data_IF_803842307178
#
_entry.id   IF_803842307178
#
_cell.length_a   1.000
_cell.length_b   1.000
_cell.length_c   1.000
_cell.angle_alpha   90.00
_cell.angle_beta   90.00
_cell.angle_gamma   90.00
#
_symmetry.space_group_name_H-M   'P 1'
#
loop_
_entity.id
_entity.type
_entity.pdbx_description
1 polymer ?
#
# COMPACT_ATOMS: atom_id res chain seq x y z
N UNK A 1 26.16 13.61 -3.91
CA UNK A 1 24.73 13.76 -3.35
C UNK A 1 24.12 12.20 -3.50
N UNK A 2 23.32 11.83 -4.48
CA UNK A 2 22.92 10.79 -5.06
C UNK A 2 23.54 9.63 -4.89
N UNK A 3 25.19 9.96 -5.78
CA UNK A 3 26.12 8.93 -6.33
C UNK A 3 26.92 8.13 -4.77
N UNK A 4 26.83 9.57 -3.83
CA UNK A 4 27.55 8.84 -2.79
C UNK A 4 26.69 7.93 -1.63
N UNK A 5 25.51 8.74 -2.19
CA UNK A 5 24.42 7.81 -0.50
C UNK A 5 23.31 6.99 -0.97
N UNK A 6 23.47 6.25 -2.45
CA UNK A 6 22.43 5.72 -3.38
C UNK A 6 20.63 6.03 -3.53
N UNK A 7 20.51 7.20 -2.74
CA UNK A 7 18.93 7.76 -2.85
C UNK A 7 19.04 9.29 -3.02
N UNK A 8 17.82 9.84 -3.30
CA UNK A 8 17.61 11.22 -3.68
C UNK A 8 15.95 11.78 -2.93
N UNK A 9 15.61 12.52 -1.84
CA UNK A 9 14.55 12.72 -1.19
C UNK A 9 13.85 14.15 -1.88
N UNK A 10 12.93 13.35 -2.85
CA UNK A 10 12.23 14.60 -3.86
C UNK A 10 10.79 14.78 -2.69
N UNK A 11 10.96 15.73 -2.17
CA UNK A 11 9.62 15.99 -1.31
C UNK A 11 8.48 16.52 -2.44
N UNK A 12 7.19 16.30 -1.39
CA UNK A 12 5.53 16.29 -2.45
C UNK A 12 6.00 16.22 -3.73
N UNK A 13 6.71 14.94 -3.79
CA UNK A 13 6.71 14.32 -5.67
C UNK A 13 5.12 13.60 -5.97
N UNK A 14 4.77 13.21 -5.16
CA UNK A 14 3.06 12.83 -4.78
C UNK A 14 2.19 13.35 -4.11
N UNK A 15 0.54 13.90 -5.18
CA UNK A 15 0.03 15.01 -4.67
C UNK A 15 -0.81 14.32 -3.75
N UNK A 16 -1.07 14.99 -2.76
CA UNK A 16 -1.67 14.36 -1.41
C UNK A 16 -3.13 14.06 -2.19
N UNK A 17 -4.13 14.18 -3.15
CA UNK A 17 -5.33 13.74 -3.82
C UNK A 17 -4.63 12.38 -4.31
N UNK A 18 -3.48 11.87 -4.37
CA UNK A 18 -2.92 10.52 -5.05
C UNK A 18 -3.30 9.46 -4.02
N UNK A 19 -1.89 10.18 -2.69
CA UNK A 19 -2.04 9.88 -1.39
C UNK A 19 -3.12 9.13 -0.90
N UNK A 20 -4.21 10.47 -0.79
CA UNK A 20 -5.50 9.74 -0.61
C UNK A 20 -6.59 8.40 -1.45
N UNK A 21 -6.11 8.83 -2.55
CA UNK A 21 -6.77 7.85 -3.22
C UNK A 21 -6.32 6.11 -3.24
N UNK A 22 -4.60 6.07 -3.14
CA UNK A 22 -4.66 4.81 -2.57
C UNK A 22 -4.84 4.36 -1.06
N UNK A 23 -4.79 5.21 -0.60
CA UNK A 23 -5.41 4.76 0.79
C UNK A 23 -6.90 3.96 0.91
N UNK A 24 -7.26 4.81 0.39
CA UNK A 24 -9.29 4.28 0.11
C UNK A 24 -8.78 2.97 -0.11
N UNK A 25 -8.05 2.61 -1.22
CA UNK A 25 -8.28 1.48 -2.24
C UNK A 25 -7.71 0.51 -1.56
N UNK A 26 -6.39 0.97 -0.63
CA UNK A 26 -6.07 0.11 0.85
C UNK A 26 -6.70 -0.74 1.37
N UNK A 27 -7.57 0.32 2.00
CA UNK A 27 -8.53 -0.07 3.12
C UNK A 27 -9.64 -1.14 2.26
N UNK A 28 -10.13 -0.77 1.38
CA UNK A 28 -11.10 -1.58 0.80
C UNK A 28 -10.84 -2.84 0.70
N UNK A 29 -9.27 -3.41 0.53
CA UNK A 29 -8.63 -4.39 0.24
C UNK A 29 -8.75 -5.03 1.92
N UNK A 30 -8.33 -4.18 2.90
CA UNK A 30 -8.65 -4.75 4.56
C UNK A 30 -9.77 -5.13 4.89
N UNK A 31 -10.74 -4.33 4.45
CA UNK A 31 -11.82 -4.46 4.99
C UNK A 31 -12.64 -6.00 3.69
N UNK A 32 -11.85 -6.59 3.15
CA UNK A 32 -12.36 -7.66 1.81
C UNK A 32 -13.45 -7.25 1.10
N UNK A 33 -13.48 -5.69 0.73
CA UNK A 33 -14.25 -4.91 -0.36
C UNK A 33 -14.02 -5.36 -1.67
N UNK A 34 -12.83 -5.74 -1.49
CA UNK A 34 -12.23 -5.37 -3.08
C UNK A 34 -11.04 -6.46 -2.79
N UNK A 35 -10.68 -7.51 -4.38
CA UNK A 35 -9.80 -8.43 -4.10
C UNK A 35 -9.74 -8.54 -5.67
N UNK A 36 -8.43 -7.43 -5.96
CA UNK A 36 -8.00 -7.35 -7.11
C UNK A 36 -7.54 -8.69 -7.70
N UNK A 37 -7.46 -9.07 -9.26
CA UNK A 37 -6.71 -10.44 -9.52
C UNK A 37 -5.45 -9.94 -9.63
N UNK A 38 -5.03 -11.30 -9.47
CA UNK A 38 -3.24 -11.42 -9.24
C UNK A 38 -2.78 -10.92 -7.83
N UNK A 39 -3.43 -10.13 -6.70
CA UNK A 39 -3.08 -9.14 -6.09
C UNK A 39 -2.76 -10.35 -4.94
N UNK A 40 -1.62 -9.74 -4.31
CA UNK A 40 -0.72 -10.82 -3.34
C UNK A 40 -1.31 -10.30 -1.55
N UNK A 41 -2.20 -10.82 -1.33
CA UNK A 41 -2.20 -9.91 0.21
C UNK A 41 -1.46 -10.70 1.56
N UNK A 42 -0.51 -9.98 2.23
CA UNK A 42 0.05 -10.89 3.19
C UNK A 42 -0.54 -9.95 4.48
N UNK A 43 -1.01 -11.24 5.47
CA UNK A 43 -1.73 -11.00 6.72
C UNK A 43 -0.61 -11.60 7.95
N UNK A 44 -0.10 -10.80 8.80
CA UNK A 44 0.58 -10.95 10.28
C UNK A 44 -0.19 -10.80 11.03
N UNK A 45 0.11 -11.64 12.20
CA UNK A 45 -0.44 -11.88 13.54
C UNK A 45 -0.29 -10.44 14.45
N UNK A 46 -1.10 -9.59 14.31
CA UNK A 46 -1.01 -8.33 15.26
C UNK A 46 -1.27 -8.82 17.12
N UNK A 47 -0.05 -8.97 17.49
CA UNK A 47 -0.22 -8.99 19.59
C UNK A 47 -0.51 -7.61 19.54
N UNK A 48 -1.56 -7.73 20.06
CA UNK A 48 -1.82 -6.07 21.28
C UNK A 48 -2.31 -6.88 22.78
N UNK A 49 -1.50 -5.82 23.22
CA UNK A 49 -1.18 -6.02 24.69
C UNK A 49 -2.35 -6.45 25.76
N UNK A 50 -3.22 -6.12 24.78
CA UNK A 50 -5.21 -6.21 25.83
C UNK A 50 -5.92 -7.17 24.84
N UNK A 51 -5.42 -8.05 24.18
CA UNK A 51 -6.46 -8.80 23.71
C UNK A 51 -5.79 -10.31 23.57
N UNK A 52 -6.71 -11.16 24.28
CA UNK A 52 -6.80 -12.08 24.15
C UNK A 52 -6.58 -13.11 23.31
N UNK A 53 -7.24 -12.73 21.78
CA UNK A 53 -7.29 -13.37 20.41
C UNK A 53 -5.84 -12.64 19.26
N UNK A 54 -5.26 -12.88 18.84
CA UNK A 54 -4.18 -12.42 18.00
C UNK A 54 -5.31 -12.19 16.64
N UNK A 55 -5.11 -11.19 16.05
CA UNK A 55 -6.02 -10.92 14.77
C UNK A 55 -4.74 -10.49 13.27
N UNK A 56 -5.26 -11.89 12.52
CA UNK A 56 -4.59 -11.16 11.30
C UNK A 56 -4.88 -10.19 10.29
N UNK A 57 -4.04 -9.14 10.61
CA UNK A 57 -4.83 -8.26 9.92
C UNK A 57 -3.36 -7.71 8.42
N UNK A 58 -3.99 -7.51 7.73
CA UNK A 58 -3.33 -6.70 6.04
C UNK A 58 -1.97 -6.41 6.21
N UNK A 59 -1.27 -6.30 6.49
CA UNK A 59 0.39 -5.78 6.70
C UNK A 59 0.75 -5.57 5.40
N UNK A 60 0.65 -5.63 3.92
CA UNK A 60 1.65 -5.74 2.76
C UNK A 60 0.29 -6.13 1.73
N UNK A 61 0.39 -5.74 0.88
CA UNK A 61 -0.49 -5.54 -0.63
C UNK A 61 0.25 -5.84 -1.65
N UNK A 62 0.93 -6.87 -2.77
CA UNK A 62 1.87 -7.10 -3.49
C UNK A 62 1.31 -7.72 -4.70
N UNK A 63 2.11 -7.54 -6.23
CA UNK A 63 1.48 -7.21 -7.59
C UNK A 63 0.31 -6.79 -7.74
N UNK A 64 -0.58 -5.60 -7.75
CA UNK A 64 -1.22 -5.20 -8.13
C UNK A 64 -1.46 -3.90 -9.43
N UNK A 65 -0.47 -4.75 -9.91
CA UNK A 65 -0.25 -4.17 -11.42
C UNK A 65 -1.47 -4.24 -12.40
N UNK A 66 -2.73 -5.50 -12.31
CA UNK A 66 -3.61 -5.52 -12.48
C UNK A 66 -5.15 -4.11 -12.10
N UNK A 67 -5.05 -3.94 -10.59
CA UNK A 67 -5.42 -2.68 -10.54
C UNK A 67 -5.24 -1.30 -11.24
N UNK A 68 -5.96 -0.93 -12.10
CA UNK A 68 -5.65 0.33 -12.50
C UNK A 68 -5.89 1.84 -11.76
N UNK A 69 -6.29 1.50 -10.08
CA UNK A 69 -6.17 2.77 -9.39
C UNK A 69 -4.98 2.50 -8.56
N UNK A 70 -4.57 1.26 -8.07
CA UNK A 70 -2.90 1.19 -7.59
C UNK A 70 -1.86 1.13 -8.42
N UNK A 71 -2.23 0.96 -9.38
CA UNK A 71 -1.07 0.90 -10.39
C UNK A 71 -1.09 2.23 -11.12
N UNK A 72 -2.16 3.07 -10.81
CA UNK A 72 -1.55 4.89 -11.40
C UNK A 72 -0.26 4.84 -10.74
N UNK A 73 0.03 4.76 -9.62
CA UNK A 73 1.25 4.87 -9.50
C UNK A 73 2.61 5.10 -10.51
N UNK A 74 2.57 3.94 -11.38
CA UNK A 74 3.41 3.51 -12.06
C UNK A 74 3.45 4.08 -13.21
N UNK A 75 1.92 4.86 -13.54
CA UNK A 75 2.35 5.72 -14.86
C UNK A 75 1.69 7.07 -14.24
N UNK A 76 2.03 7.39 -13.00
CA UNK A 76 2.38 8.88 -13.61
C UNK A 76 4.00 9.39 -13.83
N UNK A 77 3.64 10.64 -14.47
CA UNK A 77 4.89 11.64 -15.20
C UNK A 77 5.59 11.99 -14.17
N UNK A 78 5.52 11.99 -13.03
CA UNK A 78 6.55 12.27 -11.74
C UNK A 78 7.83 11.38 -11.82
#
# INVERSE_FOLDING_TARGET
FYEDNGYLLIKKLISDEDIERFRKKFVRICNKEMNPPGVLIMRDEIHRPNVVQSEETVNKVHDFWEDEGLFRNCTLPE
#
